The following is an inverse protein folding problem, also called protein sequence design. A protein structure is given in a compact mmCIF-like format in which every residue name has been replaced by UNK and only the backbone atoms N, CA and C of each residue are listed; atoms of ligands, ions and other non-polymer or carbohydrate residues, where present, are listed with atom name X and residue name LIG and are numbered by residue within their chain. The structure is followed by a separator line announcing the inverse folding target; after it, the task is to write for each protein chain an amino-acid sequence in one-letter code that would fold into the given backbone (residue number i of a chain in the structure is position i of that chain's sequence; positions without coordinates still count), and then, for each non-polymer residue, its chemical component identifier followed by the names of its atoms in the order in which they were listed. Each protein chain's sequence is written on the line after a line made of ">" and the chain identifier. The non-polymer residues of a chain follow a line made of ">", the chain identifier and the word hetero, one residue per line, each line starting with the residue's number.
data_IF_838789103761
#
_entry.id   IF_838789103761
#
_cell.length_a   1.000
_cell.length_b   1.000
_cell.length_c   1.000
_cell.angle_alpha   90.00
_cell.angle_beta   90.00
_cell.angle_gamma   90.00
#
_symmetry.space_group_name_H-M   'P 1'
#
loop_
_entity.id
_entity.type
_entity.pdbx_description
1 polymer ?
#
# COMPACT_ATOMS: atom_id res chain seq x y z
N UNK A 1 -24.55 3.04 18.74
CA UNK A 1 -25.30 1.79 19.31
C UNK A 1 -25.23 1.42 17.49
N UNK A 2 -26.21 1.72 17.06
CA UNK A 2 -26.83 1.41 15.42
C UNK A 2 -26.40 2.42 14.51
N UNK A 3 -26.19 3.56 14.70
CA UNK A 3 -25.34 4.08 13.36
C UNK A 3 -23.74 4.16 13.29
N UNK A 4 -23.30 3.01 14.15
CA UNK A 4 -21.93 2.46 14.03
C UNK A 4 -22.23 1.12 13.23
N UNK A 5 -22.61 0.24 13.92
CA UNK A 5 -22.68 -0.76 13.10
C UNK A 5 -23.60 -0.87 11.93
N UNK A 6 -24.26 0.43 11.59
CA UNK A 6 -24.93 0.64 9.60
C UNK A 6 -23.43 1.19 8.68
N UNK A 7 -22.58 2.23 9.29
CA UNK A 7 -21.46 2.27 8.76
C UNK A 7 -20.32 1.47 8.83
N UNK A 8 -20.49 0.22 9.55
CA UNK A 8 -19.38 -1.06 9.40
C UNK A 8 -20.09 -1.57 8.08
N UNK A 9 -21.66 -1.68 8.04
CA UNK A 9 -21.81 -2.94 7.12
C UNK A 9 -21.66 -2.08 5.94
N UNK A 10 -21.99 -0.67 5.76
CA UNK A 10 -21.98 -0.07 4.27
C UNK A 10 -20.58 0.11 3.97
N UNK A 11 -19.33 0.18 4.74
CA UNK A 11 -18.01 -0.10 4.92
C UNK A 11 -17.37 -1.74 4.19
N UNK A 12 -18.30 -2.28 4.58
CA UNK A 12 -17.85 -3.71 4.75
C UNK A 12 -18.50 -4.23 3.01
N UNK A 13 -19.47 -3.56 2.78
CA UNK A 13 -20.09 -3.67 1.89
C UNK A 13 -19.19 -3.01 0.23
N UNK A 14 -18.95 -1.28 0.22
CA UNK A 14 -18.25 -1.57 -0.54
C UNK A 14 -17.10 -2.08 -0.63
N UNK A 15 -16.30 -2.61 0.56
CA UNK A 15 -15.00 -3.03 0.51
C UNK A 15 -15.11 -4.40 -0.20
N UNK A 16 -16.02 -4.93 -0.22
CA UNK A 16 -16.19 -6.28 -1.24
C UNK A 16 -16.59 -5.69 -2.51
N UNK A 17 -17.14 -4.82 -2.87
CA UNK A 17 -17.32 -3.94 -4.36
C UNK A 17 -16.01 -3.61 -4.93
N UNK A 18 -14.99 -3.35 -4.14
CA UNK A 18 -13.67 -2.73 -5.02
C UNK A 18 -12.90 -3.78 -5.86
N UNK A 19 -12.80 -3.41 -7.58
CA UNK A 19 -12.03 -4.26 -8.22
C UNK A 19 -10.55 -3.79 -7.65
N UNK A 20 -10.05 -4.87 -8.65
CA UNK A 20 -8.77 -5.84 -8.52
C UNK A 20 -7.96 -3.66 -8.84
N UNK A 21 -8.56 -3.14 -10.01
CA UNK A 21 -7.41 -2.45 -10.36
C UNK A 21 -7.66 -1.21 -10.13
N UNK A 22 -8.80 -0.76 -8.75
CA UNK A 22 -9.12 0.08 -8.02
C UNK A 22 -8.39 0.54 -6.72
N UNK A 23 -7.74 -1.52 -6.45
CA UNK A 23 -7.60 -1.33 -5.03
C UNK A 23 -5.33 -0.97 -5.43
N UNK A 24 -5.49 -1.11 -6.90
CA UNK A 24 -4.03 -0.97 -7.60
C UNK A 24 -3.93 0.18 -7.37
N UNK A 25 -4.90 1.24 -7.77
CA UNK A 25 -4.67 2.49 -8.11
C UNK A 25 -4.50 3.21 -6.83
N UNK A 26 -5.67 2.83 -5.81
CA UNK A 26 -5.72 3.78 -4.38
C UNK A 26 -4.95 3.49 -3.56
N UNK A 27 -5.15 1.73 -2.97
CA UNK A 27 -4.86 1.54 -2.42
C UNK A 27 -3.09 0.63 -1.85
N UNK A 28 -2.56 0.41 -2.85
CA UNK A 28 -1.39 -0.27 -3.14
C UNK A 28 -0.57 -0.27 -3.55
N UNK A 29 0.77 0.19 -3.58
CA UNK A 29 2.14 0.27 -4.32
C UNK A 29 2.33 -1.26 -4.98
N UNK A 30 2.74 -1.62 -6.41
CA UNK A 30 3.32 -2.22 -7.05
C UNK A 30 4.20 -2.04 -8.07
N UNK A 31 4.97 -2.82 -8.33
CA UNK A 31 6.09 -2.49 -9.36
C UNK A 31 7.14 -2.59 -9.17
N UNK A 32 8.49 -2.23 -10.20
CA UNK A 32 9.95 -2.23 -10.13
C UNK A 32 10.17 -0.94 -8.87
N UNK A 33 11.34 -1.27 -8.28
CA UNK A 33 12.03 -0.45 -7.67
C UNK A 33 11.97 1.18 -7.82
N UNK A 34 12.12 1.20 -9.14
CA UNK A 34 11.78 2.71 -10.15
C UNK A 34 10.72 3.34 -9.86
N UNK A 35 9.64 2.39 -10.36
CA UNK A 35 8.33 2.83 -9.89
C UNK A 35 7.25 3.11 -8.96
N UNK A 36 7.60 2.23 -7.92
CA UNK A 36 7.84 2.39 -6.42
C UNK A 36 8.34 3.53 -6.02
N UNK A 37 9.23 3.75 -6.15
CA UNK A 37 10.31 5.09 -5.71
C UNK A 37 9.13 6.15 -6.18
N UNK A 38 8.88 6.49 -7.87
CA UNK A 38 8.21 7.66 -8.49
C UNK A 38 6.78 7.68 -7.63
N UNK A 39 6.03 6.71 -7.24
CA UNK A 39 5.17 6.82 -6.63
C UNK A 39 5.17 7.63 -5.37
N UNK A 40 5.97 6.74 -4.38
CA UNK A 40 5.92 7.19 -3.55
C UNK A 40 6.66 9.04 -3.34
N UNK A 41 7.56 9.48 -3.95
CA UNK A 41 7.84 10.85 -3.91
C UNK A 41 6.63 11.81 -4.47
N UNK A 42 5.60 11.32 -5.08
CA UNK A 42 4.43 11.92 -5.86
C UNK A 42 3.73 11.77 -4.06
N UNK A 43 3.55 10.76 -4.00
CA UNK A 43 2.50 11.01 -2.52
C UNK A 43 2.86 11.57 -1.27
N UNK A 44 4.69 11.91 -1.14
CA UNK A 44 5.10 12.55 0.11
C UNK A 44 4.96 14.23 -0.15
N UNK A 45 5.18 14.37 -1.65
CA UNK A 45 5.41 16.18 -2.08
C UNK A 45 3.56 16.01 -1.68
N UNK A 46 2.41 15.24 -2.19
CA UNK A 46 1.33 15.80 -2.89
C UNK A 46 0.54 15.73 -1.12
N UNK A 47 1.20 15.17 -0.07
CA UNK A 47 0.47 15.20 1.44
C UNK A 47 1.23 15.80 2.30
N UNK A 48 2.35 16.16 2.12
CA UNK A 48 4.18 16.46 3.12
C UNK A 48 4.31 15.70 4.65
N UNK A 49 4.68 14.30 4.02
CA UNK A 49 5.06 13.14 4.67
C UNK A 49 6.35 13.40 5.22
N UNK A 50 6.14 12.92 6.22
CA UNK A 50 7.93 12.76 6.78
C UNK A 50 8.57 11.92 7.13
N UNK A 51 7.93 10.76 6.50
CA UNK A 51 8.27 9.29 6.30
C UNK A 51 6.71 8.41 5.86
N UNK A 52 7.26 6.80 5.96
CA UNK A 52 6.21 6.01 5.11
C UNK A 52 6.47 5.07 6.28
N UNK A 53 5.13 4.47 6.33
CA UNK A 53 5.15 3.29 7.01
C UNK A 53 5.02 2.19 5.91
N UNK A 54 5.16 0.98 5.66
CA UNK A 54 4.83 0.21 4.36
C UNK A 54 4.44 -1.26 5.00
N UNK A 55 3.13 -2.01 4.55
CA UNK A 55 2.87 -3.47 5.19
C UNK A 55 3.05 -4.21 3.51
N UNK A 56 4.43 -5.09 3.91
CA UNK A 56 4.45 -5.74 2.53
C UNK A 56 3.72 -6.98 2.25
N UNK A 57 2.77 -7.48 3.12
CA UNK A 57 1.93 -8.62 2.92
C UNK A 57 0.46 -8.29 3.07
N UNK A 58 0.01 -7.23 2.88
CA UNK A 58 -1.81 -7.29 3.06
C UNK A 58 -2.57 -8.16 2.98
N UNK A 59 -3.09 -8.74 3.89
CA UNK A 59 -4.24 -10.10 4.09
C UNK A 59 -3.06 -11.38 4.19
N UNK A 60 -1.89 -11.03 4.26
CA UNK A 60 -0.83 -12.55 4.61
C UNK A 60 -0.97 -13.63 3.96
N UNK A 61 -1.26 -13.58 2.83
CA UNK A 61 -1.16 -14.59 1.54
C UNK A 61 0.14 -15.00 0.35
N UNK A 62 0.63 -13.41 0.33
CA UNK A 62 2.14 -13.66 -0.10
C UNK A 62 2.82 -14.48 0.58
N UNK A 63 3.65 -15.55 -0.35
CA UNK A 63 4.65 -16.16 0.35
C UNK A 63 5.90 -15.57 1.02
N UNK A 64 6.41 -16.09 1.80
CA UNK A 64 7.52 -15.35 2.68
C UNK A 64 8.58 -15.20 1.79
N UNK A 65 9.01 -16.08 1.20
CA UNK A 65 10.29 -15.53 0.14
C UNK A 65 10.12 -14.50 -0.83
N UNK A 66 8.86 -14.09 -1.11
CA UNK A 66 8.46 -13.10 -2.24
C UNK A 66 8.35 -11.74 -1.45
N UNK A 67 7.44 -11.84 -0.30
CA UNK A 67 7.96 -11.02 0.51
C UNK A 67 9.30 -10.34 1.02
N UNK A 68 10.14 -11.21 1.78
CA UNK A 68 11.44 -11.14 1.60
C UNK A 68 12.52 -10.47 0.52
N UNK A 69 11.54 -10.90 -0.42
CA UNK A 69 12.35 -10.52 -1.85
C UNK A 69 12.40 -9.07 -1.87
N UNK A 70 10.48 -8.26 -1.63
CA UNK A 70 10.02 -7.56 -1.53
C UNK A 70 11.00 -6.42 -1.06
N UNK A 71 10.89 -6.80 0.67
CA UNK A 71 11.74 -5.82 1.37
C UNK A 71 13.05 -5.68 1.49
N UNK A 72 14.15 -6.66 1.10
CA UNK A 72 15.53 -6.34 0.32
C UNK A 72 15.45 -5.28 -1.03
N UNK A 73 14.66 -5.06 -1.71
CA UNK A 73 14.51 -4.41 -2.69
C UNK A 73 14.02 -2.88 -2.09
N UNK A 74 13.16 -3.15 -1.52
CA UNK A 74 12.78 -1.35 -0.48
C UNK A 74 14.09 -1.21 0.27
N UNK A 75 14.76 -1.94 0.94
CA UNK A 75 15.76 -1.38 1.48
C UNK A 75 16.70 -1.46 0.73
N UNK A 76 17.14 -1.49 0.22
CA UNK A 76 18.44 -1.61 -0.94
C UNK A 76 18.58 -0.88 -2.38
N UNK A 77 17.12 -0.94 -3.10
CA UNK A 77 17.30 -0.01 -3.87
C UNK A 77 16.04 1.65 -3.51
N UNK A 78 15.00 0.68 -3.12
CA UNK A 78 13.88 2.52 -2.89
C UNK A 78 14.57 3.41 -1.96
N UNK A 79 14.51 2.92 -0.25
CA UNK A 79 14.86 3.89 0.65
C UNK A 79 16.14 4.47 0.57
N UNK A 80 16.86 3.95 0.13
CA UNK A 80 18.21 5.21 -0.13
C UNK A 80 18.21 6.43 -1.06
N UNK A 81 16.64 6.54 -2.35
CA UNK A 81 16.25 7.55 -2.61
C UNK A 81 15.85 8.61 -2.36
N UNK A 82 15.39 8.15 -0.48
CA UNK A 82 14.56 9.60 0.09
C UNK A 82 15.29 9.81 1.29
N UNK A 83 16.77 9.83 1.21
CA UNK A 83 17.55 10.02 2.25
C UNK A 83 18.01 11.67 1.79
#
# INVERSE_FOLDING_TARGET
>A
GARASERRAERGAALGAVSYEEALREKVIIGTPDSVTARLKELIEIIGLDGVLAELNCGGMIPDEKVNRSLRLMCQEVAPRFR
#
